data_IF_109288550211
#
_entry.id   IF_109288550211
#
_cell.length_a   1.000
_cell.length_b   1.000
_cell.length_c   1.000
_cell.angle_alpha   90.00
_cell.angle_beta   90.00
_cell.angle_gamma   90.00
#
_symmetry.space_group_name_H-M   'P 1'
#
loop_
_entity.id
_entity.type
_entity.pdbx_description
1 polymer ?
#
# COMPACT_ATOMS: atom_id res chain seq x y z
N UNK A 1 20.46 -22.98 10.49
CA UNK A 1 21.00 -21.91 10.24
C UNK A 1 20.52 -21.25 9.58
N UNK A 2 20.18 -19.87 10.14
CA UNK A 2 19.56 -18.71 9.32
C UNK A 2 20.07 -18.67 7.62
N UNK A 3 19.90 -19.44 6.60
CA UNK A 3 20.77 -19.15 5.78
C UNK A 3 20.43 -17.46 4.96
N UNK A 4 21.85 -16.81 4.94
CA UNK A 4 22.21 -16.03 4.36
C UNK A 4 22.26 -14.90 3.09
N UNK A 5 20.82 -15.52 2.43
CA UNK A 5 20.70 -15.25 1.42
C UNK A 5 20.36 -13.34 1.28
N UNK A 6 20.99 -12.88 0.11
CA UNK A 6 20.63 -11.48 0.47
C UNK A 6 19.01 -11.46 -0.09
N UNK A 7 18.26 -9.98 0.68
CA UNK A 7 17.21 -9.52 -0.18
C UNK A 7 17.26 -9.36 -0.67
N UNK A 8 16.43 -9.15 -2.35
CA UNK A 8 16.07 -8.69 -2.87
C UNK A 8 15.09 -7.64 -3.21
N UNK A 9 15.05 -6.79 -4.45
CA UNK A 9 13.75 -5.86 -4.88
C UNK A 9 12.28 -6.82 -5.11
N UNK A 10 12.88 -8.02 -5.75
CA UNK A 10 11.44 -8.46 -5.84
C UNK A 10 10.71 -8.70 -4.42
N UNK A 11 11.64 -9.00 -3.68
CA UNK A 11 11.07 -9.71 -2.38
C UNK A 11 10.46 -8.01 -0.79
N UNK A 12 10.81 -7.17 -1.66
CA UNK A 12 10.35 -5.74 -1.02
C UNK A 12 9.52 -4.97 -1.24
N UNK A 13 8.07 -4.52 -0.54
CA UNK A 13 7.32 -3.61 -1.00
C UNK A 13 7.60 -2.34 0.10
N UNK A 14 7.67 -0.92 -0.98
CA UNK A 14 7.90 0.18 0.28
C UNK A 14 6.26 0.34 0.53
N UNK A 15 6.40 0.58 1.57
CA UNK A 15 4.96 1.27 2.37
C UNK A 15 4.59 2.24 2.90
N UNK A 16 3.98 2.58 2.03
CA UNK A 16 3.44 4.50 1.84
C UNK A 16 4.55 5.00 0.80
N UNK A 17 5.11 4.18 0.19
CA UNK A 17 6.95 4.95 -0.47
C UNK A 17 7.86 4.77 0.15
N UNK A 18 8.83 5.78 0.30
CA UNK A 18 9.80 5.46 1.51
C UNK A 18 9.67 5.93 2.66
N UNK A 19 8.59 5.61 3.62
CA UNK A 19 8.34 6.21 4.90
C UNK A 19 9.01 6.65 5.78
N UNK A 20 10.27 5.47 6.06
CA UNK A 20 11.40 5.87 6.91
C UNK A 20 11.70 7.37 7.04
N UNK A 21 12.13 7.79 6.18
CA UNK A 21 12.94 8.59 5.37
C UNK A 21 12.07 10.02 4.85
N UNK A 22 11.01 10.04 4.69
CA UNK A 22 10.28 11.47 3.82
C UNK A 22 8.68 10.48 4.17
N UNK A 23 7.81 11.83 4.32
CA UNK A 23 6.30 12.06 4.64
C UNK A 23 5.69 10.94 4.03
N UNK A 24 5.06 9.78 4.53
CA UNK A 24 4.31 8.67 3.94
C UNK A 24 3.07 8.91 2.96
N UNK A 25 2.84 8.20 1.93
CA UNK A 25 1.91 8.71 0.84
C UNK A 25 1.72 9.39 0.38
N UNK A 26 3.23 10.58 -0.32
CA UNK A 26 3.65 11.66 -0.87
C UNK A 26 3.82 11.47 -2.24
N UNK A 27 3.98 11.94 -3.47
CA UNK A 27 4.96 11.75 -4.13
C UNK A 27 6.16 11.47 -4.35
N UNK A 28 6.77 12.40 -3.34
CA UNK A 28 8.12 12.15 -2.88
C UNK A 28 8.69 11.04 -2.17
N UNK A 29 7.80 10.55 -1.52
CA UNK A 29 8.19 9.14 -0.99
C UNK A 29 7.98 8.04 -2.08
N UNK A 30 6.70 7.82 -2.39
CA UNK A 30 6.72 6.93 -4.07
C UNK A 30 8.08 7.20 -4.73
N UNK A 31 8.41 8.85 -5.12
CA UNK A 31 9.89 8.88 -6.19
C UNK A 31 10.61 8.35 -5.58
N UNK A 32 11.25 8.58 -3.97
CA UNK A 32 12.73 8.21 -3.36
C UNK A 32 12.19 6.36 -3.15
N UNK A 33 11.29 5.98 -2.93
CA UNK A 33 11.25 4.51 -2.87
C UNK A 33 11.87 3.81 -4.00
N UNK A 34 11.37 4.42 -5.47
CA UNK A 34 11.84 3.49 -6.62
C UNK A 34 13.80 4.11 -7.08
N UNK A 35 13.94 5.24 -6.64
CA UNK A 35 15.14 5.38 -6.38
C UNK A 35 16.25 4.89 -5.59
N UNK A 36 15.31 4.47 -4.36
CA UNK A 36 16.20 3.67 -3.43
C UNK A 36 16.22 1.96 -4.26
N UNK A 37 15.77 1.71 -5.09
CA UNK A 37 15.75 0.41 -6.33
C UNK A 37 14.19 -0.26 -5.80
N UNK A 38 12.96 0.28 -5.23
CA UNK A 38 11.96 -0.78 -5.23
C UNK A 38 11.37 -0.83 -6.27
N UNK A 39 10.78 -2.46 -6.17
CA UNK A 39 10.05 -2.59 -7.61
C UNK A 39 8.02 -2.45 -7.32
N UNK A 40 8.26 -2.80 -6.29
CA UNK A 40 6.57 -2.74 -5.58
C UNK A 40 6.75 -1.51 -4.70
N UNK A 41 5.45 -0.66 -4.50
CA UNK A 41 5.26 0.20 -3.73
C UNK A 41 3.65 0.18 -3.39
N UNK A 42 3.87 0.07 -2.33
CA UNK A 42 2.40 0.65 -1.68
C UNK A 42 1.95 1.97 -1.39
N UNK A 43 0.29 2.31 -1.32
CA UNK A 43 0.02 3.40 -1.09
C UNK A 43 -1.37 3.24 -0.64
N UNK A 44 -2.25 3.98 0.29
CA UNK A 44 -3.49 4.48 0.81
C UNK A 44 -4.21 5.24 -0.17
N UNK A 45 -5.23 4.83 -0.40
CA UNK A 45 -6.54 5.93 -0.65
C UNK A 45 -7.60 6.54 -0.31
N UNK A 46 -7.69 7.60 0.01
CA UNK A 46 -9.35 8.12 0.65
C UNK A 46 -9.80 8.73 -0.14
N UNK A 47 -10.92 9.23 -0.48
CA UNK A 47 -11.82 9.93 -1.28
C UNK A 47 -11.58 11.52 -0.97
N UNK A 48 -11.65 12.79 -1.42
CA UNK A 48 -11.49 13.86 -0.94
C UNK A 48 -13.42 14.45 -0.97
N UNK A 49 -14.01 15.23 -0.32
CA UNK A 49 -15.33 15.76 -0.43
C UNK A 49 -16.17 15.39 -2.16
N UNK A 50 -15.07 16.04 -2.97
CA UNK A 50 -15.50 16.06 -4.78
C UNK A 50 -15.18 14.42 -5.12
N UNK A 51 -15.39 13.70 -4.34
CA UNK A 51 -14.83 11.88 -5.17
C UNK A 51 -13.65 11.92 -5.59
N UNK A 52 -12.71 12.63 -5.70
CA UNK A 52 -11.21 12.84 -6.07
C UNK A 52 -10.57 11.68 -5.12
N UNK A 53 -9.54 10.46 -6.08
CA UNK A 53 -8.52 9.83 -5.14
C UNK A 53 -7.72 10.90 -4.89
N UNK A 54 -7.34 10.56 -3.35
CA UNK A 54 -6.22 11.17 -2.82
C UNK A 54 -5.06 10.30 -1.94
N UNK A 55 -3.80 10.48 -2.24
CA UNK A 55 -2.71 9.58 -1.19
C UNK A 55 -2.95 9.77 -0.35
N UNK A 56 -3.87 8.90 0.70
CA UNK A 56 -4.01 9.49 2.68
C UNK A 56 -4.00 7.99 3.18
N UNK A 57 -3.32 7.98 4.18
CA UNK A 57 -4.13 6.98 4.96
C UNK A 57 -5.19 7.28 5.70
N UNK A 58 -5.03 8.08 6.84
CA UNK A 58 -6.01 8.42 8.19
C UNK A 58 -7.22 9.26 6.98
N UNK A 59 -8.46 9.20 8.39
CA UNK A 59 -9.27 10.06 7.86
C UNK A 59 -9.23 11.03 8.20
N UNK A 60 -8.61 11.25 9.21
CA UNK A 60 -8.13 12.51 9.96
C UNK A 60 -7.20 13.25 9.29
N UNK A 61 -6.53 14.39 9.03
CA UNK A 61 -6.10 15.51 9.09
C UNK A 61 -4.63 15.95 10.04
N UNK A 62 -5.05 15.74 10.96
CA UNK A 62 -4.64 15.86 12.39
C UNK A 62 -2.49 14.89 12.26
N UNK A 63 -2.94 13.73 12.10
CA UNK A 63 -1.38 13.42 12.20
C UNK A 63 -0.17 13.49 11.31
N UNK A 64 -0.34 13.23 9.78
CA UNK A 64 0.08 13.67 8.64
C UNK A 64 0.37 14.55 8.20
N UNK A 65 -0.80 15.88 8.36
CA UNK A 65 -0.44 17.26 7.91
C UNK A 65 -0.57 18.24 8.92
N UNK A 66 -1.01 17.69 10.29
CA UNK A 66 -1.01 18.54 11.39
C UNK A 66 -2.17 19.36 11.82
N UNK A 67 -3.31 19.39 10.64
CA UNK A 67 -4.64 19.92 10.53
C UNK A 67 -6.05 20.08 10.82
N UNK A 68 -6.17 20.78 11.74
CA UNK A 68 -8.16 19.64 11.49
C UNK A 68 -9.00 19.57 10.45
N UNK A 69 -9.48 18.81 10.96
CA UNK A 69 -10.91 18.08 10.15
C UNK A 69 -10.44 17.23 9.48
N UNK A 70 -11.42 16.21 7.99
CA UNK A 70 -11.07 15.19 7.01
C UNK A 70 -10.88 15.17 5.97
N UNK A 71 -10.04 14.32 5.70
CA UNK A 71 -10.14 13.77 4.14
C UNK A 71 -11.34 14.26 2.94
N UNK A 72 -12.25 14.03 3.81
CA UNK A 72 -13.63 13.87 3.29
C UNK A 72 -14.37 15.03 3.05
N UNK A 73 -13.98 16.12 4.13
CA UNK A 73 -14.53 17.41 4.12
C UNK A 73 -14.44 17.85 3.27
N UNK A 74 -12.81 18.35 2.56
CA UNK A 74 -12.28 19.04 1.70
C UNK A 74 -12.39 18.58 0.48
N UNK A 75 -12.31 19.65 -0.82
CA UNK A 75 -12.19 18.97 -1.98
C UNK A 75 -10.58 19.00 -2.59
N UNK A 76 -10.54 18.16 -3.31
CA UNK A 76 -9.14 17.73 -3.90
C UNK A 76 -8.53 19.15 -3.98
N UNK A 77 -8.73 20.31 -4.65
CA UNK A 77 -8.01 21.67 -4.48
C UNK A 77 -7.49 22.37 -3.30
N UNK A 78 -8.44 21.66 -2.45
CA UNK A 78 -8.13 22.47 -0.87
C UNK A 78 -7.01 21.27 -0.38
N UNK A 79 -7.05 20.03 -0.63
CA UNK A 79 -6.83 19.26 -0.07
C UNK A 79 -5.09 19.51 -0.42
N UNK A 80 -4.95 19.45 -1.64
CA UNK A 80 -3.35 19.57 -2.28
C UNK A 80 -2.42 20.60 -2.11
N UNK A 81 -3.31 21.78 -1.55
CA UNK A 81 -2.60 23.08 -0.42
C UNK A 81 -2.23 23.16 0.83
N UNK A 82 -2.49 21.34 1.39
CA UNK A 82 -2.20 21.26 3.15
C UNK A 82 -1.17 20.68 2.93
N UNK A 83 0.02 20.91 3.58
CA UNK A 83 1.00 20.06 3.55
C UNK A 83 0.92 18.70 4.43
N UNK A 84 1.70 17.66 3.63
CA UNK A 84 1.74 15.86 4.47
C UNK A 84 3.08 15.65 4.69
N UNK A 85 3.14 16.25 5.85
CA UNK A 85 4.96 16.48 6.22
C UNK A 85 5.07 15.71 7.60
N UNK A 86 3.94 15.07 8.97
CA UNK A 86 4.23 14.35 9.78
C UNK A 86 5.22 15.09 10.75
N UNK A 87 4.70 16.58 11.58
CA UNK A 87 5.05 17.28 12.28
C UNK A 87 5.81 16.27 13.56
N UNK A 88 4.87 15.01 14.21
CA UNK A 88 5.81 14.61 15.08
C UNK A 88 6.78 13.17 14.98
N UNK A 89 6.73 13.01 13.83
CA UNK A 89 7.87 12.34 13.27
C UNK A 89 8.87 13.11 12.51
N UNK A 90 8.82 13.51 11.68
CA UNK A 90 9.75 14.66 10.77
C UNK A 90 10.06 15.70 11.10
N UNK A 91 9.13 16.54 12.03
CA UNK A 91 9.78 17.95 12.20
C UNK A 91 9.01 18.60 11.07
N UNK A 92 9.78 19.80 10.99
CA UNK A 92 9.00 20.83 9.83
C UNK A 92 9.97 20.77 8.67
N UNK A 93 10.49 19.39 8.49
CA UNK A 93 11.69 19.36 7.10
C UNK A 93 10.76 19.18 5.72
N UNK A 94 9.83 18.93 5.73
CA UNK A 94 8.71 18.24 4.65
C UNK A 94 7.24 19.46 5.00
N UNK A 95 7.34 20.62 5.29
CA UNK A 95 6.37 21.32 5.63
C UNK A 95 5.68 21.77 4.28
N UNK A 96 6.43 21.87 3.25
CA UNK A 96 6.29 22.07 1.68
C UNK A 96 5.52 20.75 1.00
N UNK A 97 5.53 19.52 1.45
CA UNK A 97 5.65 18.75 0.42
C UNK A 97 4.03 18.54 0.62
N UNK A 98 3.32 19.21 -0.87
CA UNK A 98 1.58 18.72 -0.39
C UNK A 98 0.97 17.28 -0.26
N UNK A 99 -0.48 17.10 0.42
CA UNK A 99 -0.83 15.83 0.14
C UNK A 99 -0.90 15.54 -1.38
N UNK A 100 -0.74 14.41 -1.67
CA UNK A 100 -0.92 14.18 -3.16
C UNK A 100 -2.13 13.31 -3.64
N UNK A 101 -2.54 13.31 -4.69
CA UNK A 101 -3.33 13.19 -5.31
C UNK A 101 -2.60 11.64 -6.12
N UNK A 102 -3.95 11.01 -6.80
CA UNK A 102 -3.48 9.19 -6.76
C UNK A 102 -3.29 9.59 -8.56
N UNK A 103 -3.23 10.35 -8.95
CA UNK A 103 -3.00 10.69 -10.81
C UNK A 103 -1.73 11.31 -10.93
N UNK A 104 -0.84 11.74 -9.70
CA UNK A 104 -0.08 12.44 -9.38
C UNK A 104 1.09 11.62 -9.17
N UNK A 105 0.85 10.46 -8.38
CA UNK A 105 1.10 8.99 -8.48
C UNK A 105 1.63 8.08 -9.40
N UNK A 106 0.36 7.78 -10.23
CA UNK A 106 -0.30 7.72 -11.90
C UNK A 106 0.95 8.36 -12.46
N UNK A 107 1.09 9.10 -12.63
CA UNK A 107 2.67 9.70 -13.51
C UNK A 107 3.97 9.70 -13.19
N UNK A 108 4.13 9.44 -12.04
CA UNK A 108 5.56 8.97 -11.50
C UNK A 108 5.76 7.41 -11.92
N UNK A 109 4.47 6.16 -11.25
CA UNK A 109 4.60 4.40 -12.18
C UNK A 109 4.65 4.56 -13.63
N UNK A 110 3.90 5.68 -14.16
CA UNK A 110 3.73 5.88 -15.36
C UNK A 110 5.35 5.90 -16.40
N UNK A 111 6.23 6.62 -15.83
CA UNK A 111 7.65 7.05 -16.27
C UNK A 111 8.77 5.74 -15.59
N UNK A 112 8.03 4.47 -14.76
CA UNK A 112 8.81 3.24 -14.16
C UNK A 112 8.07 2.68 -14.76
N UNK A 113 8.38 2.03 -15.47
CA UNK A 113 7.50 0.35 -16.33
C UNK A 113 7.59 -0.53 -15.55
N UNK A 114 8.95 -0.56 -14.84
CA UNK A 114 8.76 -2.28 -14.07
C UNK A 114 8.58 -2.45 -12.59
N UNK A 115 8.05 -0.66 -12.12
CA UNK A 115 7.45 -0.79 -10.80
C UNK A 115 5.93 -1.55 -10.75
N UNK A 116 5.79 -1.81 -9.79
CA UNK A 116 4.15 -2.52 -9.66
C UNK A 116 3.51 -1.62 -8.55
N UNK A 117 2.32 -0.90 -8.50
CA UNK A 117 1.65 -0.20 -7.44
C UNK A 117 0.34 -0.94 -6.69
N UNK A 118 0.98 -1.17 -5.64
CA UNK A 118 -0.59 -1.99 -4.69
C UNK A 118 -0.87 -0.43 -4.43
N UNK A 119 -2.73 -0.80 -4.24
CA UNK A 119 -3.48 0.54 -3.82
C UNK A 119 -4.04 -0.16 -2.96
N UNK A 120 -3.91 0.27 -1.69
CA UNK A 120 -5.32 0.19 -1.03
C UNK A 120 -6.36 0.96 -0.84
N UNK A 121 -7.49 0.55 -1.04
CA UNK A 121 -8.95 0.94 -0.59
C UNK A 121 -9.44 1.23 0.99
N UNK A 122 -9.33 2.28 1.42
CA UNK A 122 -9.63 2.12 2.33
C UNK A 122 -11.11 2.55 3.08
N UNK A 123 -11.40 1.80 3.93
CA UNK A 123 -13.24 1.89 4.22
C UNK A 123 -13.59 2.98 4.89
N UNK A 124 -13.07 3.90 5.61
CA UNK A 124 -13.75 5.04 5.90
C UNK A 124 -14.28 5.42 4.63
N UNK A 125 -13.89 5.44 3.15
CA UNK A 125 -13.93 6.06 2.28
C UNK A 125 -15.46 5.20 1.77
N UNK A 126 -14.68 3.94 1.55
CA UNK A 126 -16.07 2.80 0.95
C UNK A 126 -17.10 3.33 2.00
N UNK A 127 -17.21 3.53 3.25
CA UNK A 127 -18.53 3.90 4.24
C UNK A 127 -19.10 4.91 3.85
N UNK A 128 -18.18 6.02 3.33
CA UNK A 128 -18.68 7.50 3.21
C UNK A 128 -19.53 7.28 1.98
N UNK A 129 -19.13 7.01 1.08
CA UNK A 129 -19.06 7.25 -0.33
C UNK A 129 -19.79 6.10 -1.36
N UNK A 130 -19.24 4.64 -0.77
CA UNK A 130 -20.13 3.82 -1.02
C UNK A 130 -18.99 2.71 -2.60
N UNK A 131 -18.82 1.64 -2.19
CA UNK A 131 -17.93 0.92 -2.86
C UNK A 131 -17.79 1.22 -4.72
N UNK A 132 -19.10 1.85 -5.17
CA UNK A 132 -19.40 1.64 -6.11
C UNK A 132 -18.42 3.04 -7.26
N UNK A 133 -18.55 4.26 -6.25
CA UNK A 133 -18.20 5.43 -6.23
C UNK A 133 -16.60 5.04 -5.88
N UNK A 134 -16.17 4.95 -5.08
CA UNK A 134 -14.78 4.40 -4.91
C UNK A 134 -14.33 4.21 -6.21
N UNK A 135 -14.40 2.70 -6.59
CA UNK A 135 -13.86 2.04 -7.80
C UNK A 135 -14.22 2.90 -9.04
N UNK A 136 -15.31 3.29 -8.68
CA UNK A 136 -15.09 4.14 -10.76
C UNK A 136 -14.09 4.96 -11.05
N UNK A 137 -13.97 5.91 -9.41
CA UNK A 137 -13.10 7.14 -9.72
C UNK A 137 -11.65 6.54 -9.66
N UNK A 138 -11.20 5.42 -8.66
CA UNK A 138 -10.43 4.94 -8.21
C UNK A 138 -9.85 4.15 -9.93
N UNK A 139 -10.65 3.21 -10.52
CA UNK A 139 -10.08 2.46 -11.40
C UNK A 139 -9.91 3.55 -12.91
N UNK A 140 -10.57 4.95 -12.93
CA UNK A 140 -10.50 5.62 -14.10
C UNK A 140 -9.01 6.27 -13.87
N UNK A 141 -8.56 6.87 -12.78
CA UNK A 141 -7.39 7.11 -12.91
C UNK A 141 -6.33 6.27 -13.24
N UNK A 142 -6.55 5.01 -12.67
CA UNK A 142 -5.34 3.48 -12.64
C UNK A 142 -5.13 2.84 -14.00
N UNK A 143 -6.54 3.32 -15.15
CA UNK A 143 -6.33 3.30 -16.48
C UNK A 143 -4.54 2.91 -16.58
N UNK A 144 -3.90 3.79 -17.14
CA UNK A 144 -3.17 4.13 -17.61
C UNK A 144 -1.62 2.96 -17.46
N UNK A 145 -2.33 2.48 -16.01
CA UNK A 145 -1.00 1.32 -15.22
C UNK A 145 -1.74 0.41 -15.37
N UNK A 146 -2.83 0.45 -15.37
CA UNK A 146 -4.16 -0.80 -15.21
C UNK A 146 -3.26 -2.49 -14.71
N UNK A 147 -2.22 -2.72 -15.66
CA UNK A 147 -1.40 -4.02 -15.85
C UNK A 147 -0.94 -4.41 -14.72
N UNK A 148 -0.19 -3.10 -14.05
CA UNK A 148 0.53 -2.77 -12.85
C UNK A 148 -0.03 -2.12 -11.71
N UNK A 149 -1.28 -2.04 -11.42
CA UNK A 149 -2.07 -1.79 -10.58
C UNK A 149 -2.36 -2.75 -9.70
N UNK A 150 -2.37 -3.45 -8.39
CA UNK A 150 -2.78 -4.35 -7.80
C UNK A 150 -3.71 -3.58 -7.15
N UNK A 151 -5.44 -3.64 -6.84
CA UNK A 151 -6.22 -3.02 -5.80
C UNK A 151 -6.24 -4.04 -4.80
N UNK A 152 -5.85 -3.46 -2.97
CA UNK A 152 -6.09 -4.40 -2.31
C UNK A 152 -7.00 -3.59 -0.81
N UNK A 153 -7.58 -4.35 -0.10
CA UNK A 153 -8.70 -3.89 0.80
C UNK A 153 -8.47 -4.83 1.71
N UNK A 154 -8.63 -4.31 3.26
CA UNK A 154 -9.70 -5.20 4.47
C UNK A 154 -11.23 -5.27 3.79
N UNK A 155 -11.57 -4.80 2.98
CA UNK A 155 -13.16 -4.68 2.64
C UNK A 155 -13.28 -6.10 1.61
N UNK A 156 -13.66 -6.97 2.07
CA UNK A 156 -13.31 -7.90 0.62
C UNK A 156 -13.93 -7.96 -0.65
N UNK A 157 -15.67 -7.48 0.11
CA UNK A 157 -16.50 -7.11 -0.57
C UNK A 157 -16.39 -5.82 -2.01
N UNK A 158 -15.54 -5.16 -1.78
CA UNK A 158 -15.12 -4.21 -2.85
C UNK A 158 -14.17 -4.92 -3.63
N UNK A 159 -13.21 -5.66 -3.66
CA UNK A 159 -12.11 -6.45 -4.25
C UNK A 159 -12.74 -7.36 -4.53
N UNK A 160 -13.67 -8.01 -4.33
CA UNK A 160 -14.64 -9.31 -4.88
C UNK A 160 -15.59 -8.38 -6.17
N UNK A 161 -16.03 -7.32 -6.17
CA UNK A 161 -16.77 -5.98 -6.96
C UNK A 161 -15.75 -5.58 -7.65
N UNK A 162 -14.41 -5.79 -7.43
CA UNK A 162 -13.68 -4.58 -8.70
C UNK A 162 -13.07 -5.88 -9.67
N UNK A 163 -13.04 -7.07 -8.90
CA UNK A 163 -12.86 -8.47 -10.01
C UNK A 163 -13.98 -8.21 -11.09
N UNK A 164 -15.14 -8.39 -10.35
CA UNK A 164 -16.58 -8.88 -11.26
C UNK A 164 -16.31 -7.63 -12.52
N UNK A 165 -16.14 -5.99 -12.18
CA UNK A 165 -16.03 -5.55 -12.92
C UNK A 165 -14.66 -5.41 -14.33
N UNK A 166 -13.72 -6.29 -14.02
CA UNK A 166 -13.15 -6.61 -14.88
C UNK A 166 -11.38 -6.30 -14.86
N UNK A 167 -11.67 -5.77 -13.56
CA UNK A 167 -9.66 -5.15 -12.46
C UNK A 167 -9.53 -6.38 -12.44
N UNK A 168 -8.18 -6.51 -13.21
CA UNK A 168 -7.25 -7.97 -13.00
C UNK A 168 -6.55 -8.28 -11.90
N UNK A 169 -5.71 -7.23 -11.31
CA UNK A 169 -4.77 -7.21 -10.49
C UNK A 169 -5.41 -6.98 -9.41
N UNK A 170 -5.20 -7.86 -8.42
CA UNK A 170 -6.06 -8.15 -7.14
C UNK A 170 -5.25 -8.58 -5.91
N UNK A 171 -5.60 -7.94 -4.70
CA UNK A 171 -5.73 -8.89 -3.53
C UNK A 171 -5.95 -8.26 -2.35
N UNK A 172 -5.93 -9.29 -1.89
CA UNK A 172 -6.98 -8.60 -0.09
C UNK A 172 -5.92 -8.35 1.34
N UNK A 173 -6.37 -7.74 1.96
CA UNK A 173 -5.50 -7.32 3.48
C UNK A 173 -6.55 -8.14 4.35
N UNK A 174 -5.57 -9.40 5.46
CA UNK A 174 -6.38 -10.47 6.31
C UNK A 174 -6.26 -9.46 7.81
N UNK A 175 -7.77 -9.35 8.13
CA UNK A 175 -8.00 -9.06 9.38
C UNK A 175 -7.43 -10.03 10.48
N UNK A 176 -7.76 -11.71 10.20
CA UNK A 176 -7.21 -12.80 11.39
C UNK A 176 -6.80 -13.43 9.93
N UNK A 177 -5.40 -14.37 10.39
CA UNK A 177 -5.26 -15.18 9.98
C UNK A 177 -5.81 -16.21 8.95
N UNK A 178 -7.34 -16.88 9.54
CA UNK A 178 -8.04 -18.10 9.52
C UNK A 178 -8.74 -17.84 8.20
N UNK A 179 -8.92 -15.99 8.11
CA UNK A 179 -9.73 -15.47 6.50
C UNK A 179 -9.04 -15.76 5.86
N UNK A 180 -8.04 -16.09 5.60
CA UNK A 180 -7.10 -17.02 4.20
C UNK A 180 -7.93 -18.29 3.93
N UNK A 181 -8.97 -19.22 4.63
CA UNK A 181 -9.63 -20.04 4.44
C UNK A 181 -10.79 -19.91 3.78
N UNK A 182 -11.48 -18.65 3.92
CA UNK A 182 -12.84 -18.35 4.61
C UNK A 182 -13.60 -18.36 2.94
N UNK A 183 -14.88 -19.03 2.71
CA UNK A 183 -15.52 -19.00 0.89
C UNK A 183 -15.23 -17.86 0.69
N UNK A 184 -15.33 -16.94 1.24
CA UNK A 184 -15.17 -15.10 0.53
C UNK A 184 -13.66 -14.70 0.07
N UNK A 185 -12.72 -15.27 1.15
CA UNK A 185 -12.01 -14.74 0.33
C UNK A 185 -11.34 -16.12 -0.58
N UNK A 186 -11.71 -16.90 -0.71
CA UNK A 186 -11.14 -18.06 -1.67
C UNK A 186 -12.08 -18.08 -2.52
N UNK A 187 -13.27 -17.16 -2.77
CA UNK A 187 -13.94 -16.98 -3.87
C UNK A 187 -13.40 -15.37 -4.61
N UNK A 188 -12.88 -14.71 -3.92
CA UNK A 188 -11.69 -13.38 -4.98
C UNK A 188 -10.65 -14.30 -6.13
N UNK A 189 -10.11 -15.42 -5.74
CA UNK A 189 -8.86 -15.80 -5.91
C UNK A 189 -7.96 -14.71 -6.07
N UNK A 190 -7.59 -13.79 -5.62
CA UNK A 190 -6.95 -12.64 -5.82
C UNK A 190 -5.21 -13.46 -5.90
N UNK A 191 -4.47 -12.61 -6.78
CA UNK A 191 -3.03 -12.63 -6.64
C UNK A 191 -2.32 -12.38 -5.55
N UNK A 192 -2.82 -11.56 -4.46
CA UNK A 192 -1.86 -11.24 -3.58
C UNK A 192 -2.89 -11.62 -2.04
N UNK A 193 -1.85 -11.86 -0.51
CA UNK A 193 -2.56 -11.58 0.03
C UNK A 193 -1.47 -10.76 1.32
N UNK A 194 -2.44 -9.24 1.64
CA UNK A 194 -1.34 -8.96 2.83
C UNK A 194 -1.64 -9.27 3.99
N UNK A 195 -0.72 -9.42 4.67
CA UNK A 195 -0.93 -10.29 6.32
C UNK A 195 -0.10 -9.72 7.22
N UNK A 196 -0.81 -9.32 8.22
CA UNK A 196 0.10 -8.68 9.70
C UNK A 196 1.31 -10.07 9.85
N UNK A 197 2.58 -9.86 9.85
CA UNK A 197 3.46 -10.70 10.26
C UNK A 197 3.39 -11.52 11.66
N UNK A 198 2.73 -10.95 12.78
CA UNK A 198 2.46 -11.17 13.90
C UNK A 198 1.65 -11.90 14.12
N UNK A 199 0.44 -12.26 13.51
CA UNK A 199 -0.58 -12.74 12.65
C UNK A 199 -0.62 -14.54 12.47
N UNK A 200 0.67 -14.60 11.50
CA UNK A 200 0.84 -15.70 10.66
C UNK A 200 1.65 -17.00 11.91
N UNK A 201 0.88 -18.33 11.63
CA UNK A 201 1.04 -18.92 12.77
C UNK A 201 2.82 -19.57 12.16
N UNK A 202 3.31 -20.04 13.54
CA UNK A 202 4.43 -20.35 13.32
C UNK A 202 5.13 -21.94 12.82
N UNK A 203 3.54 -22.66 12.45
CA UNK A 203 4.38 -24.32 11.86
C UNK A 203 3.21 -23.63 11.04
N UNK A 204 2.43 -23.18 9.87
CA UNK A 204 1.61 -23.07 8.61
C UNK A 204 2.77 -23.36 7.54
N UNK A 205 2.25 -24.57 6.18
CA UNK A 205 3.10 -24.43 4.98
C UNK A 205 2.55 -23.31 4.34
N UNK A 206 3.08 -22.58 4.12
CA UNK A 206 2.76 -21.59 2.88
C UNK A 206 3.29 -22.05 1.56
N UNK A 207 3.59 -23.16 1.58
CA UNK A 207 4.06 -23.55 -0.18
C UNK A 207 2.49 -23.85 -0.70
N UNK A 208 1.70 -23.88 0.09
CA UNK A 208 -0.06 -24.88 -0.78
C UNK A 208 -0.36 -23.62 -0.66
N UNK A 209 -0.11 -22.21 -0.28
CA UNK A 209 -1.10 -21.10 -0.87
C UNK A 209 -0.72 -20.97 -2.24
N UNK A 210 -1.69 -20.51 -2.79
CA UNK A 210 -2.19 -19.93 -4.46
C UNK A 210 -2.20 -18.56 -4.84
N UNK A 211 -2.00 -17.54 -3.84
CA UNK A 211 -1.79 -16.68 -3.66
C UNK A 211 0.10 -16.13 -3.51
N UNK A 212 0.32 -15.21 -3.21
CA UNK A 212 1.52 -14.51 -3.04
C UNK A 212 1.52 -13.41 -1.73
N UNK A 213 1.70 -14.26 -0.79
CA UNK A 213 1.76 -13.34 0.76
C UNK A 213 2.79 -12.62 0.86
N UNK A 214 2.16 -11.39 1.50
CA UNK A 214 2.88 -10.01 1.87
C UNK A 214 2.57 -9.74 2.77
N UNK A 215 4.11 -10.24 3.81
CA UNK A 215 3.37 -9.67 5.15
C UNK A 215 4.22 -8.17 5.71
N UNK A 216 3.66 -7.37 6.17
CA UNK A 216 3.42 -6.27 6.83
C UNK A 216 3.87 -6.21 8.04
N UNK A 217 4.68 -5.44 9.31
CA UNK A 217 5.35 -4.24 8.56
C UNK A 217 7.01 -4.93 8.92
N UNK A 218 7.75 -5.12 8.19
CA UNK A 218 8.60 -5.91 8.52
C UNK A 218 9.93 -4.30 8.37
N UNK A 219 10.19 -4.34 9.58
CA UNK A 219 10.93 -3.46 9.63
C UNK A 219 12.92 -3.73 9.73
N UNK A 220 13.01 -4.52 10.12
CA UNK A 220 14.70 -5.33 9.92
C UNK A 220 15.00 -6.57 9.33
N UNK A 221 16.62 -6.34 9.25
CA UNK A 221 16.99 -7.69 7.74
C UNK A 221 16.46 -8.85 8.70
N UNK A 222 16.82 -8.74 10.19
CA UNK A 222 16.34 -10.43 10.90
C UNK A 222 15.36 -10.60 10.65
N UNK A 223 14.23 -9.80 10.89
CA UNK A 223 12.80 -10.44 10.73
C UNK A 223 12.36 -11.09 9.46
N UNK A 224 12.71 -9.98 8.30
CA UNK A 224 12.75 -10.27 7.42
C UNK A 224 13.42 -11.61 6.84
N UNK A 225 15.02 -12.54 7.13
CA UNK A 225 15.34 -13.55 7.01
C UNK A 225 14.24 -14.41 7.99
N UNK A 226 14.16 -14.46 9.19
CA UNK A 226 12.94 -15.42 10.42
C UNK A 226 12.20 -15.39 8.84
N UNK A 227 10.88 -14.92 8.76
CA UNK A 227 10.05 -15.07 7.55
C UNK A 227 10.48 -15.78 6.29
N UNK A 228 11.14 -15.00 5.40
CA UNK A 228 11.87 -15.98 4.47
C UNK A 228 12.16 -17.58 4.80
N UNK A 229 12.71 -17.69 5.80
CA UNK A 229 12.85 -19.14 6.33
C UNK A 229 11.39 -20.04 6.52
N UNK A 230 10.17 -19.04 6.74
CA UNK A 230 8.84 -19.49 7.08
C UNK A 230 8.21 -19.59 5.61
N UNK A 231 8.86 -19.62 4.28
CA UNK A 231 8.72 -19.47 3.24
C UNK A 231 7.91 -17.85 3.00
N UNK A 232 7.63 -17.29 3.66
CA UNK A 232 6.81 -15.98 3.27
C UNK A 232 7.73 -14.93 2.57
N UNK A 233 7.22 -15.11 1.12
CA UNK A 233 8.20 -14.84 -0.45
C UNK A 233 8.31 -13.21 -0.16
N UNK A 234 7.30 -12.38 0.24
CA UNK A 234 7.62 -10.78 -0.03
C UNK A 234 6.70 -10.43 1.49
N UNK A 235 7.82 -8.66 1.72
CA UNK A 235 7.66 -8.02 2.78
C UNK A 235 7.07 -7.05 2.50
N UNK A 236 6.83 -6.58 3.36
CA UNK A 236 6.34 -4.68 3.27
C UNK A 236 6.92 -4.15 4.43
N UNK A 237 7.54 -2.86 4.11
CA UNK A 237 8.79 -2.30 4.66
C UNK A 237 8.64 -1.05 5.17
N UNK A 238 9.04 -0.09 5.94
CA UNK A 238 9.09 1.48 6.01
C UNK A 238 10.36 2.23 5.18
N UNK A 239 11.37 0.95 5.13
CA UNK A 239 13.06 1.36 5.16
C UNK A 239 12.96 0.36 4.12
N UNK A 240 13.07 0.67 2.78
CA UNK A 240 13.39 0.23 1.56
C UNK A 240 14.88 -0.01 1.15
N UNK A 241 15.14 1.57 0.93
CA UNK A 241 16.58 1.44 1.20
C UNK A 241 17.84 0.28 2.03
N UNK A 242 17.76 0.79 3.42
CA UNK A 242 17.95 -0.63 4.65
C UNK A 242 17.53 -1.29 4.40
N UNK A 243 16.68 -2.40 4.41
CA UNK A 243 16.85 -3.43 3.88
C UNK A 243 17.29 -4.32 2.37
N UNK A 244 17.37 -3.82 1.57
CA UNK A 244 18.04 -3.63 0.25
C UNK A 244 20.11 -3.67 0.47
N UNK A 245 20.18 -2.65 1.75
CA UNK A 245 21.93 -2.28 1.54
C UNK A 245 22.11 -3.25 2.61
N UNK A 246 21.68 -3.73 3.83
CA UNK A 246 21.91 -4.85 4.69
C UNK A 246 21.66 -6.24 4.03
N UNK A 247 20.67 -6.37 3.36
CA UNK A 247 20.26 -7.47 2.17
C UNK A 247 22.38 -7.73 1.31
N UNK A 248 22.47 -6.76 1.11
CA UNK A 248 24.19 -7.16 0.21
C UNK A 248 25.26 -7.80 1.02
#
# INVERSE_FOLDING_TARGET
>A
MIENNPLTAQQLVAHRGYQKRYPENTALAVTKAIEAGALFVEIDIQLSRDQQPMVYHDISLQRVSGCAGSITELSREQLEKLPAYEPQRLGEGFIEEPISSLDTVVEIIRQHPTVTLFVELKEESIDHFGAEVMLQNICAVLQPIAQRAVLISFDYSIIQTSRSKGWQQIGVVLRNWTDINSPEVQAIDGEYTFVDYKIIPPQVDLTMLKTKLVAYEVGTVELARKLANQKVPIFETFDIQGLLEAGQ
#
